data_IF_818015372329
#
_entry.id   IF_818015372329
#
_cell.length_a   1.000
_cell.length_b   1.000
_cell.length_c   1.000
_cell.angle_alpha   90.00
_cell.angle_beta   90.00
_cell.angle_gamma   90.00
#
_symmetry.space_group_name_H-M   'P 1'
#
loop_
_entity.id
_entity.type
_entity.pdbx_description
1 polymer ?
#
# COMPACT_ATOMS: atom_id res chain seq x y z
N UNK A 1 4.38 4.21 25.99
CA UNK A 1 4.30 3.44 24.84
C UNK A 1 5.42 4.63 23.97
N UNK A 2 6.37 3.88 23.28
CA UNK A 2 6.73 5.15 22.28
C UNK A 2 6.11 5.26 21.06
N UNK A 3 5.14 6.63 20.65
CA UNK A 3 4.20 6.34 19.51
C UNK A 3 4.95 6.09 18.39
N UNK A 4 6.28 5.89 18.07
CA UNK A 4 6.44 5.90 16.66
C UNK A 4 6.42 4.04 16.17
N UNK A 5 6.82 3.58 16.79
CA UNK A 5 7.33 2.33 16.25
C UNK A 5 4.94 1.90 15.95
N UNK A 6 4.30 1.90 17.10
CA UNK A 6 2.81 1.95 16.75
C UNK A 6 2.50 2.85 15.55
N UNK A 7 2.90 3.70 15.20
CA UNK A 7 2.68 4.43 13.95
C UNK A 7 3.05 4.41 13.02
N UNK A 8 4.29 3.66 12.96
CA UNK A 8 5.17 3.13 11.52
C UNK A 8 4.07 1.51 11.22
N UNK A 9 3.84 0.74 12.01
CA UNK A 9 3.43 -0.23 12.38
C UNK A 9 1.70 0.24 11.56
N UNK A 10 1.33 0.98 12.16
CA UNK A 10 -0.07 1.49 11.25
C UNK A 10 -0.23 2.02 9.93
N UNK A 11 0.74 2.78 9.45
CA UNK A 11 1.83 3.29 8.36
C UNK A 11 1.89 1.74 7.11
N UNK A 12 2.54 0.48 7.70
CA UNK A 12 2.98 -0.74 6.89
C UNK A 12 1.46 -1.05 7.01
N UNK A 13 0.68 -1.26 7.46
CA UNK A 13 -0.69 -1.71 7.39
C UNK A 13 -1.57 -1.19 6.39
N UNK A 14 -1.53 0.44 6.39
CA UNK A 14 -2.37 1.06 5.27
C UNK A 14 -1.88 0.35 3.92
N UNK A 15 -0.47 0.83 3.69
CA UNK A 15 0.22 0.51 2.57
C UNK A 15 0.20 -0.63 2.24
N UNK A 16 -0.16 -1.78 2.98
CA UNK A 16 -0.94 -3.26 2.91
C UNK A 16 -2.39 -3.53 1.94
N UNK A 17 -3.04 -2.48 2.68
CA UNK A 17 -4.39 -2.61 2.13
C UNK A 17 -4.58 -1.81 0.75
N UNK A 18 -3.60 -0.98 0.38
CA UNK A 18 -3.70 -0.29 -0.53
C UNK A 18 -2.84 -0.95 -1.95
N UNK A 19 -2.18 -1.70 -1.56
CA UNK A 19 -1.08 -2.85 -2.35
C UNK A 19 -2.62 -4.11 -2.78
N UNK A 20 -3.04 -4.46 -1.83
CA UNK A 20 -4.69 -5.41 -2.08
C UNK A 20 -5.08 -4.63 -2.98
N UNK A 21 -6.52 -3.53 -2.90
CA UNK A 21 -7.02 -2.98 -3.42
C UNK A 21 -6.48 -2.52 -4.50
N UNK A 22 -5.26 -2.02 -4.81
CA UNK A 22 -4.89 -2.24 -6.29
C UNK A 22 -4.51 -3.35 -7.29
N UNK A 23 -4.16 -3.98 -6.51
CA UNK A 23 -3.84 -5.34 -7.14
C UNK A 23 -5.01 -6.05 -7.74
N UNK A 24 -5.93 -6.48 -6.57
CA UNK A 24 -7.42 -6.64 -7.02
C UNK A 24 -8.33 -6.24 -7.96
N UNK A 25 -8.00 -4.78 -8.19
CA UNK A 25 -8.29 -4.04 -9.16
C UNK A 25 -8.16 -4.18 -10.72
N UNK A 26 -6.60 -4.14 -10.50
CA UNK A 26 -5.80 -4.79 -11.76
C UNK A 26 -6.08 -6.29 -12.54
N UNK A 27 -6.30 -7.01 -11.30
CA UNK A 27 -6.87 -8.28 -11.70
C UNK A 27 -8.00 -8.56 -11.99
N UNK A 28 -8.80 -8.02 -11.86
CA UNK A 28 -10.17 -8.18 -11.56
C UNK A 28 -10.73 -8.48 -13.61
N UNK A 29 -10.64 -9.42 -13.51
CA UNK A 29 -11.18 -9.94 -15.20
C UNK A 29 -12.65 -9.06 -15.62
N UNK A 30 -13.50 -9.26 -14.62
CA UNK A 30 -14.32 -8.39 -15.15
C UNK A 30 -14.88 -6.83 -15.16
N UNK A 31 -14.00 -6.14 -15.21
CA UNK A 31 -13.80 -4.89 -15.23
C UNK A 31 -13.23 -4.36 -16.33
N UNK A 32 -13.39 -3.58 -17.13
CA UNK A 32 -12.70 -2.88 -18.67
C UNK A 32 -11.50 -2.70 -18.14
N UNK A 33 -10.54 -2.72 -18.89
CA UNK A 33 -9.10 -2.48 -18.91
C UNK A 33 -9.49 -0.95 -18.71
N UNK A 34 -9.46 0.20 -18.66
CA UNK A 34 -9.27 1.62 -18.28
C UNK A 34 -9.89 1.60 -16.84
N UNK A 35 -10.63 0.51 -16.11
CA UNK A 35 -11.08 0.65 -14.73
C UNK A 35 -10.41 0.12 -14.23
N UNK A 36 -9.44 -0.96 -14.57
CA UNK A 36 -8.49 -2.23 -14.00
C UNK A 36 -7.18 -0.99 -14.40
N UNK A 37 -6.80 -0.60 -14.76
CA UNK A 37 -5.78 -0.02 -15.15
C UNK A 37 -5.42 1.47 -13.65
N UNK A 38 -7.08 2.31 -13.05
CA UNK A 38 -7.00 2.47 -11.94
C UNK A 38 -6.79 2.35 -10.81
N UNK A 39 -6.17 0.47 -10.98
CA UNK A 39 -5.54 0.23 -9.71
C UNK A 39 -4.10 0.19 -9.61
N UNK A 40 -3.54 0.90 -10.86
CA UNK A 40 -1.99 1.10 -10.35
C UNK A 40 -1.88 1.92 -9.63
N UNK A 41 -2.57 3.14 -9.40
CA UNK A 41 -2.40 4.17 -8.65
C UNK A 41 -2.21 3.47 -6.80
N UNK A 42 -3.55 3.34 -6.19
CA UNK A 42 -3.45 2.40 -5.03
C UNK A 42 -2.35 1.26 -5.12
N UNK A 43 -1.98 0.75 -5.66
CA UNK A 43 -1.14 -0.25 -5.56
C UNK A 43 0.30 0.47 -5.85
N UNK A 44 0.68 1.53 -6.52
CA UNK A 44 2.20 2.24 -5.87
C UNK A 44 2.27 2.59 -5.07
N UNK A 45 1.03 3.40 -4.96
CA UNK A 45 0.94 4.37 -3.54
C UNK A 45 1.17 2.80 -2.23
N UNK A 46 1.02 2.50 -2.13
CA UNK A 46 0.59 1.14 -1.53
C UNK A 46 2.44 0.75 -1.24
N UNK A 47 2.48 0.41 -2.03
CA UNK A 47 3.81 0.02 -1.91
C UNK A 47 5.10 1.07 -1.70
N UNK A 48 5.19 1.99 -1.81
CA UNK A 48 5.92 3.44 -1.52
C UNK A 48 5.08 3.35 -0.01
N UNK A 49 4.21 3.65 0.27
CA UNK A 49 4.34 3.77 1.88
C UNK A 49 4.41 2.57 2.57
N UNK A 50 4.61 1.41 2.51
CA UNK A 50 5.38 0.15 3.04
C UNK A 50 6.43 0.59 3.44
N UNK A 51 7.62 0.67 1.95
CA UNK A 51 8.58 0.62 1.73
C UNK A 51 9.43 1.87 2.47
N UNK A 52 9.03 3.27 2.65
CA UNK A 52 8.96 4.28 3.54
C UNK A 52 8.60 3.71 5.05
N UNK A 53 7.78 3.05 5.43
CA UNK A 53 7.53 2.52 6.70
C UNK A 53 8.55 1.88 7.64
N UNK A 54 8.62 0.84 6.33
CA UNK A 54 9.95 -0.33 6.88
C UNK A 54 11.43 -0.03 6.87
N UNK A 55 11.56 1.22 6.05
CA UNK A 55 12.73 1.64 6.17
C UNK A 55 13.12 2.90 7.02
N UNK A 56 11.81 3.39 7.98
CA UNK A 56 12.16 4.47 9.32
C UNK A 56 11.85 3.39 9.96
N UNK A 57 11.36 2.36 10.17
CA UNK A 57 11.58 1.27 11.25
C UNK A 57 12.87 0.60 11.48
N UNK A 58 13.75 0.37 10.00
CA UNK A 58 14.76 -0.43 10.39
C UNK A 58 15.87 0.72 10.10
N UNK A 59 15.60 2.24 10.03
CA UNK A 59 16.70 3.25 10.66
C UNK A 59 16.55 4.00 12.02
N UNK A 60 15.62 3.18 12.28
CA UNK A 60 15.30 4.28 14.44
C UNK A 60 15.67 3.00 14.97
#
# INVERSE_FOLDING_TARGET
MQPLPTLLGILLGAGALLVAIGFRKLTNKSQDEDQRKKGFWPLNAGLVLAALSMYMMASN
#
